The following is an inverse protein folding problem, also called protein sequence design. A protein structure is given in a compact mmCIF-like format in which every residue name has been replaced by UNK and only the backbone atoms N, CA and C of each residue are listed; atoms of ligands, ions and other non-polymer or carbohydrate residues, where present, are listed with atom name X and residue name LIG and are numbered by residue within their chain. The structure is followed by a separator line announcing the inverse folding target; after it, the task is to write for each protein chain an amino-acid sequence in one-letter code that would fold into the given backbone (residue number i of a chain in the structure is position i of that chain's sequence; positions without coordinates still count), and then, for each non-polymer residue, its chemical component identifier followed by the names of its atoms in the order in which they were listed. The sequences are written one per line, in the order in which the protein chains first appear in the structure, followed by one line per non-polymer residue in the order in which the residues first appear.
data_IF_467130379100
#
_entry.id   IF_467130379100
#
_cell.length_a   1.000
_cell.length_b   1.000
_cell.length_c   1.000
_cell.angle_alpha   90.00
_cell.angle_beta   90.00
_cell.angle_gamma   90.00
#
_symmetry.space_group_name_H-M   'P 1'
#
loop_
_entity.id
_entity.type
_entity.pdbx_description
1 polymer ?
#
# COMPACT_ATOMS: atom_id res chain seq x y z
N UNK A 1 11.16 -11.32 -17.12
CA UNK A 1 9.80 -11.18 -17.53
C UNK A 1 9.65 -9.45 -17.95
N UNK A 2 9.08 -9.45 -19.30
CA UNK A 2 8.88 -8.11 -19.41
C UNK A 2 8.27 -6.95 -19.28
N UNK A 3 8.09 -5.81 -19.63
CA UNK A 3 7.50 -4.62 -19.58
C UNK A 3 6.00 -4.76 -19.26
N UNK A 4 5.35 -4.59 -18.57
CA UNK A 4 3.82 -5.18 -18.49
C UNK A 4 2.70 -4.37 -19.61
N UNK A 5 3.03 -2.82 -19.60
CA UNK A 5 2.44 -2.15 -20.95
C UNK A 5 2.51 -2.83 -21.96
N UNK A 6 3.68 -3.04 -22.59
CA UNK A 6 4.34 -3.86 -23.90
C UNK A 6 3.96 -5.16 -24.11
N UNK A 7 2.54 -5.57 -22.88
CA UNK A 7 1.95 -7.04 -23.28
C UNK A 7 0.81 -6.94 -23.94
N UNK A 8 0.57 -7.98 -24.58
CA UNK A 8 -0.33 -8.22 -25.59
C UNK A 8 -1.73 -8.34 -25.15
N UNK A 9 -2.84 -7.44 -25.43
CA UNK A 9 -4.12 -7.53 -24.82
C UNK A 9 -5.45 -8.83 -25.34
N UNK A 10 -4.22 -9.76 -26.32
CA UNK A 10 -5.02 -11.05 -27.56
C UNK A 10 -5.09 -12.05 -26.21
N UNK A 11 -4.31 -12.13 -24.87
CA UNK A 11 -4.90 -13.08 -24.25
C UNK A 11 -5.99 -13.04 -22.95
N UNK A 12 -6.31 -11.66 -23.13
CA UNK A 12 -7.27 -11.23 -21.74
C UNK A 12 -8.83 -11.89 -22.45
N UNK A 13 -9.16 -11.77 -23.76
CA UNK A 13 -10.88 -12.43 -24.10
C UNK A 13 -11.34 -13.49 -23.01
N UNK A 14 -10.79 -13.86 -22.22
CA UNK A 14 -11.26 -15.27 -21.36
C UNK A 14 -11.68 -14.58 -19.85
N UNK A 15 -10.17 -13.56 -19.45
CA UNK A 15 -10.80 -12.96 -18.61
C UNK A 15 -11.97 -11.85 -18.49
N UNK A 16 -11.87 -11.22 -19.68
CA UNK A 16 -12.57 -10.11 -19.49
C UNK A 16 -14.66 -10.65 -19.95
N UNK A 17 -14.57 -11.94 -20.33
CA UNK A 17 -15.59 -12.99 -20.57
C UNK A 17 -15.93 -13.24 -18.85
N UNK A 18 -14.78 -13.55 -17.89
CA UNK A 18 -15.61 -14.02 -16.70
C UNK A 18 -15.69 -12.60 -15.81
N UNK A 19 -15.26 -11.66 -16.15
CA UNK A 19 -15.21 -10.42 -15.72
C UNK A 19 -16.91 -9.85 -16.04
N UNK A 20 -17.33 -10.01 -16.94
CA UNK A 20 -18.43 -9.83 -17.49
C UNK A 20 -19.38 -10.45 -16.54
N UNK A 21 -19.22 -11.91 -16.28
CA UNK A 21 -20.18 -13.04 -15.75
C UNK A 21 -20.15 -12.16 -14.20
N UNK A 22 -18.91 -12.08 -13.59
CA UNK A 22 -19.01 -11.41 -12.35
C UNK A 22 -19.69 -9.67 -11.65
N UNK A 23 -19.90 -9.11 -13.07
CA UNK A 23 -20.20 -7.80 -12.83
C UNK A 23 -21.85 -8.03 -12.79
N UNK A 24 -22.07 -8.74 -13.41
CA UNK A 24 -23.72 -8.71 -13.82
C UNK A 24 -24.82 -8.11 -14.52
N UNK A 25 -25.64 -7.71 -14.83
CA UNK A 25 -26.49 -7.21 -15.87
C UNK A 25 -27.28 -6.05 -15.54
N UNK A 26 -26.67 -5.15 -14.47
CA UNK A 26 -27.19 -3.63 -14.89
C UNK A 26 -26.91 -3.20 -15.86
N UNK A 27 -27.97 -1.99 -16.25
CA UNK A 27 -27.01 -0.97 -17.30
C UNK A 27 -25.46 -0.11 -16.99
N UNK A 28 -25.46 -0.30 -15.41
CA UNK A 28 -23.88 0.49 -15.11
C UNK A 28 -23.05 -0.65 -15.31
N UNK A 29 -23.50 -1.99 -15.11
CA UNK A 29 -22.19 -2.85 -15.26
C UNK A 29 -22.30 -3.40 -16.38
N UNK A 30 -23.19 -3.30 -17.34
CA UNK A 30 -23.08 -3.58 -19.08
C UNK A 30 -22.25 -2.23 -19.90
N UNK A 31 -22.04 -1.02 -19.16
CA UNK A 31 -21.83 0.41 -19.38
C UNK A 31 -20.79 0.30 -19.29
N UNK A 32 -19.98 -0.08 -17.93
CA UNK A 32 -18.67 -0.18 -17.46
C UNK A 32 -17.40 -1.15 -18.54
N UNK A 33 -18.47 -2.28 -18.22
CA UNK A 33 -17.85 -3.67 -19.11
C UNK A 33 -17.86 -2.98 -20.46
N UNK A 34 -18.70 -2.17 -21.02
CA UNK A 34 -18.12 -2.33 -22.49
C UNK A 34 -17.19 -1.56 -23.12
N UNK A 35 -16.98 -0.57 -22.22
CA UNK A 35 -15.61 0.64 -22.19
C UNK A 35 -14.50 -0.05 -22.18
N UNK A 36 -14.47 -0.93 -20.89
CA UNK A 36 -13.41 -1.68 -20.74
C UNK A 36 -13.17 -2.64 -22.22
N UNK A 37 -13.86 -3.13 -22.16
CA UNK A 37 -14.09 -4.64 -23.56
C UNK A 37 -13.98 -3.61 -24.22
N UNK A 38 -14.46 -2.57 -25.09
CA UNK A 38 -13.64 -1.56 -26.29
C UNK A 38 -12.27 -1.45 -26.08
N UNK A 39 -11.70 -0.68 -25.01
CA UNK A 39 -10.44 -0.44 -24.93
C UNK A 39 -9.23 -1.55 -25.13
N UNK A 40 -9.69 -2.67 -24.05
CA UNK A 40 -8.72 -3.40 -24.32
C UNK A 40 -8.75 -4.96 -25.66
N UNK A 41 -9.76 -4.40 -26.51
CA UNK A 41 -10.33 -4.92 -27.63
C UNK A 41 -9.28 -4.06 -29.18
N UNK A 42 -9.52 -2.68 -29.02
CA UNK A 42 -9.40 -1.79 -29.98
C UNK A 42 -7.84 -1.58 -30.12
N UNK A 43 -6.92 -1.88 -28.57
CA UNK A 43 -5.57 -1.67 -28.86
C UNK A 43 -4.64 -3.43 -28.67
N UNK A 44 -4.08 -2.87 -29.04
CA UNK A 44 -2.47 -4.46 -29.35
C UNK A 44 -2.23 -5.00 -27.70
N UNK A 45 -1.83 -3.42 -26.79
CA UNK A 45 -1.15 -3.51 -25.58
C UNK A 45 -1.58 -2.85 -24.64
N UNK A 46 -1.28 -3.88 -23.23
CA UNK A 46 -1.84 -3.15 -22.10
C UNK A 46 -1.98 -1.59 -21.62
N UNK A 47 -0.64 -1.28 -22.39
CA UNK A 47 -0.14 -0.05 -22.32
C UNK A 47 -1.29 1.22 -22.63
N UNK A 48 -1.26 0.72 -24.02
CA UNK A 48 -2.48 1.63 -24.98
C UNK A 48 -3.61 1.54 -24.03
N UNK A 49 -4.28 0.56 -24.30
CA UNK A 49 -5.61 -0.15 -24.04
C UNK A 49 -5.75 0.78 -22.20
N UNK A 50 -5.18 0.32 -21.43
CA UNK A 50 -5.11 1.15 -20.05
C UNK A 50 -5.05 2.14 -20.19
N UNK A 51 -4.47 3.52 -20.67
CA UNK A 51 -4.56 4.91 -21.19
C UNK A 51 -5.59 5.23 -21.72
N UNK A 52 -6.30 4.22 -22.62
CA UNK A 52 -7.56 4.91 -23.36
C UNK A 52 -8.68 4.49 -22.05
N UNK A 53 -8.53 2.88 -21.44
CA UNK A 53 -9.80 3.40 -20.19
C UNK A 53 -9.98 4.42 -19.53
N UNK A 54 -8.48 4.93 -18.64
CA UNK A 54 -8.36 5.51 -18.40
C UNK A 54 -9.25 7.23 -18.83
N UNK A 55 -8.48 7.13 -19.71
CA UNK A 55 -9.10 8.85 -20.94
C UNK A 55 -10.51 8.91 -21.02
N UNK A 56 -11.29 7.51 -20.97
CA UNK A 56 -12.85 7.36 -21.41
C UNK A 56 -13.22 7.82 -19.82
N UNK A 57 -13.04 7.13 -18.64
CA UNK A 57 -13.19 7.21 -17.65
C UNK A 57 -13.30 8.67 -16.65
N UNK A 58 -11.94 9.54 -16.88
CA UNK A 58 -11.65 10.85 -16.88
C UNK A 58 -11.32 11.87 -17.56
N UNK A 59 -11.58 11.46 -18.81
CA UNK A 59 -11.24 12.95 -19.43
C UNK A 59 -12.06 14.03 -19.73
N UNK A 60 -13.34 13.82 -19.35
CA UNK A 60 -14.15 14.92 -19.09
C UNK A 60 -13.97 15.72 -18.05
N UNK A 61 -13.11 15.16 -17.08
CA UNK A 61 -12.42 15.75 -16.11
C UNK A 61 -10.90 16.64 -16.26
N UNK A 62 -10.36 16.58 -17.36
CA UNK A 62 -9.33 16.66 -17.65
C UNK A 62 -8.28 16.20 -17.44
N UNK A 63 -8.40 14.86 -17.14
CA UNK A 63 -6.86 14.12 -16.98
C UNK A 63 -6.25 13.62 -18.31
N UNK A 64 -5.19 14.38 -18.58
CA UNK A 64 -4.19 13.75 -19.15
C UNK A 64 -3.64 12.47 -19.15
N UNK A 65 -3.55 11.36 -19.90
CA UNK A 65 -2.88 10.15 -19.58
C UNK A 65 -1.83 10.29 -20.66
N UNK A 66 -0.59 10.01 -19.94
CA UNK A 66 0.88 9.93 -20.45
C UNK A 66 1.49 8.17 -20.89
N UNK A 67 1.86 8.08 -21.96
CA UNK A 67 2.31 6.72 -22.16
C UNK A 67 3.84 7.09 -22.02
N UNK A 68 4.65 6.58 -21.08
CA UNK A 68 5.95 7.36 -20.91
C UNK A 68 6.95 6.26 -21.33
N UNK A 69 6.45 5.16 -21.67
CA UNK A 69 6.98 4.45 -22.99
C UNK A 69 7.43 4.76 -24.77
N UNK A 70 6.83 5.85 -24.71
CA UNK A 70 7.17 6.54 -26.19
C UNK A 70 8.45 7.30 -26.76
N UNK A 71 9.29 6.42 -27.61
CA UNK A 71 10.68 6.78 -27.95
C UNK A 71 10.93 8.27 -27.76
N UNK A 72 9.69 9.04 -28.05
CA UNK A 72 10.57 10.76 -27.95
C UNK A 72 10.79 11.49 -26.32
N UNK A 73 10.55 10.54 -25.36
CA UNK A 73 10.27 11.13 -24.41
C UNK A 73 12.05 10.02 -23.78
N UNK A 74 12.30 8.93 -24.01
CA UNK A 74 12.95 8.35 -24.19
C UNK A 74 14.45 8.94 -24.04
N UNK A 75 14.56 9.65 -25.40
CA UNK A 75 15.17 10.07 -26.67
C UNK A 75 15.69 11.49 -25.63
N UNK A 76 14.58 12.13 -24.53
CA UNK A 76 15.05 13.52 -24.18
C UNK A 76 15.82 12.77 -22.60
N UNK A 77 15.47 11.62 -22.42
CA UNK A 77 16.48 11.51 -21.00
C UNK A 77 17.47 10.65 -21.10
N UNK A 78 18.48 10.49 -22.40
CA UNK A 78 19.32 9.71 -22.99
C UNK A 78 20.67 10.35 -22.16
N UNK A 79 20.56 11.83 -21.63
CA UNK A 79 21.68 12.39 -21.09
C UNK A 79 22.35 11.63 -19.67
N UNK A 80 20.94 11.73 -18.98
CA UNK A 80 20.78 11.23 -17.64
C UNK A 80 21.17 9.74 -17.77
N UNK A 81 20.59 9.14 -18.58
CA UNK A 81 20.52 7.62 -18.85
C UNK A 81 22.11 7.22 -19.43
N UNK A 82 22.92 8.09 -19.92
CA UNK A 82 24.17 7.99 -20.44
C UNK A 82 25.13 7.87 -19.07
N UNK A 83 24.95 9.07 -18.09
CA UNK A 83 25.46 9.51 -17.15
C UNK A 83 25.50 8.06 -16.05
N UNK A 84 24.08 7.63 -15.57
CA UNK A 84 23.73 6.90 -14.91
C UNK A 84 24.59 5.58 -15.53
N UNK A 85 24.37 5.15 -16.70
CA UNK A 85 25.15 4.10 -17.02
C UNK A 85 26.66 4.12 -16.80
N UNK A 86 27.24 5.11 -17.05
CA UNK A 86 29.12 5.45 -17.31
C UNK A 86 29.67 6.28 -16.23
N UNK A 87 29.06 6.47 -15.29
CA UNK A 87 29.32 7.30 -13.93
C UNK A 87 28.80 7.04 -12.54
N UNK A 88 27.65 6.49 -13.16
CA UNK A 88 27.04 5.57 -11.86
C UNK A 88 26.20 6.35 -10.82
N UNK A 89 25.69 7.98 -10.99
CA UNK A 89 25.86 8.81 -10.41
C UNK A 89 25.17 8.70 -9.02
N UNK A 90 23.77 8.51 -9.43
CA UNK A 90 22.84 8.20 -8.36
C UNK A 90 23.37 7.63 -6.98
N UNK A 91 24.14 6.00 -6.82
CA UNK A 91 24.33 5.64 -5.89
C UNK A 91 24.82 6.15 -4.65
N UNK A 92 25.61 6.81 -4.60
CA UNK A 92 26.28 7.45 -3.59
C UNK A 92 25.39 8.37 -3.18
N UNK A 93 24.37 9.10 -3.96
CA UNK A 93 23.39 10.60 -3.27
C UNK A 93 22.41 9.45 -2.27
N UNK A 94 21.37 8.52 -3.20
CA UNK A 94 20.86 7.63 -2.46
C UNK A 94 21.39 7.18 -1.22
N UNK A 95 22.74 6.52 -1.28
CA UNK A 95 23.32 5.69 0.37
C UNK A 95 23.41 6.60 1.15
N UNK A 96 24.31 7.97 0.83
CA UNK A 96 23.96 8.97 1.80
C UNK A 96 22.75 9.55 2.66
N UNK A 97 21.39 9.40 1.67
CA UNK A 97 20.03 10.07 2.32
C UNK A 97 19.77 8.65 3.19
N UNK A 98 19.88 7.73 2.73
CA UNK A 98 19.54 6.57 3.73
C UNK A 98 20.39 6.26 4.49
N UNK A 99 21.34 6.93 4.87
CA UNK A 99 22.17 6.68 6.00
C UNK A 99 21.89 7.79 7.28
N UNK A 100 21.40 9.00 6.88
CA UNK A 100 20.58 10.26 7.35
C UNK A 100 19.36 9.92 8.11
N UNK A 101 18.68 8.59 7.21
CA UNK A 101 17.26 8.38 7.32
C UNK A 101 17.45 7.26 8.61
N UNK A 102 18.47 6.40 8.66
CA UNK A 102 18.76 5.31 9.42
C UNK A 102 19.01 6.17 10.49
N UNK A 103 19.83 6.81 10.43
CA UNK A 103 20.96 8.14 11.65
C UNK A 103 19.12 8.59 13.29
N UNK A 104 18.23 8.24 12.27
CA UNK A 104 17.34 8.90 12.77
C UNK A 104 16.04 8.03 13.28
N UNK A 105 16.52 6.89 12.80
CA UNK A 105 15.56 5.87 12.77
C UNK A 105 14.30 5.02 12.35
N UNK A 106 14.48 5.65 10.54
CA UNK A 106 13.82 5.17 9.64
C UNK A 106 14.48 4.56 8.87
N UNK A 107 14.00 2.93 8.22
CA UNK A 107 14.46 2.32 7.34
C UNK A 107 15.08 2.84 5.87
N UNK A 108 16.19 2.43 5.17
CA UNK A 108 16.10 2.74 3.52
C UNK A 108 15.08 2.57 3.31
N UNK A 109 14.68 2.36 2.11
CA UNK A 109 12.98 2.04 1.55
C UNK A 109 13.17 1.75 0.19
N UNK A 110 14.31 1.95 -0.64
CA UNK A 110 14.79 1.70 -1.94
C UNK A 110 16.65 1.37 -2.21
N UNK A 111 16.95 0.05 -2.51
CA UNK A 111 18.28 -0.13 -2.62
C UNK A 111 18.69 0.23 -4.14
N UNK A 112 19.42 1.37 -3.74
CA UNK A 112 20.16 1.71 -5.19
C UNK A 112 21.16 0.86 -5.86
N UNK A 113 21.35 0.58 -6.83
CA UNK A 113 22.52 -0.28 -7.27
C UNK A 113 23.53 0.80 -8.42
N UNK A 114 24.23 0.16 -8.88
CA UNK A 114 25.58 0.79 -9.49
C UNK A 114 25.10 1.29 -10.86
N UNK A 115 24.38 0.33 -11.03
CA UNK A 115 23.73 0.99 -12.59
C UNK A 115 22.05 0.62 -12.47
N UNK A 116 21.32 2.09 -11.90
CA UNK A 116 19.47 1.88 -12.08
C UNK A 116 19.02 1.68 -13.36
N UNK A 117 19.31 0.83 -14.21
CA UNK A 117 18.73 0.83 -15.48
C UNK A 117 18.67 -0.09 -15.98
N UNK A 118 17.35 -0.85 -16.30
CA UNK A 118 16.80 -2.06 -17.44
C UNK A 118 16.60 -2.26 -18.57
N UNK A 119 17.63 -3.40 -19.48
CA UNK A 119 17.65 -3.43 -20.63
C UNK A 119 16.33 -3.93 -21.26
N UNK A 120 15.59 -3.49 -21.69
CA UNK A 120 14.49 -3.98 -23.01
C UNK A 120 14.55 -4.89 -24.11
N UNK A 121 13.84 -5.71 -23.89
CA UNK A 121 13.95 -6.81 -25.65
C UNK A 121 12.47 -7.34 -25.99
N UNK A 122 12.51 -8.13 -26.92
CA UNK A 122 11.03 -8.82 -26.72
C UNK A 122 10.84 -9.98 -26.02
N UNK A 123 9.63 -9.64 -25.19
CA UNK A 123 9.21 -10.10 -23.65
C UNK A 123 9.99 -10.47 -22.75
N UNK A 124 11.34 -9.52 -23.23
CA UNK A 124 12.11 -9.10 -21.18
C UNK A 124 12.58 -7.96 -20.60
N UNK A 125 12.55 -8.04 -19.48
CA UNK A 125 13.51 -6.59 -19.04
C UNK A 125 14.32 -6.94 -18.11
N UNK A 126 15.83 -7.05 -18.37
CA UNK A 126 16.79 -7.39 -17.47
C UNK A 126 17.45 -6.17 -16.79
N UNK A 127 18.26 -6.64 -16.00
CA UNK A 127 19.30 -5.41 -15.75
C UNK A 127 20.57 -5.37 -16.32
N UNK A 128 20.82 -4.19 -15.99
CA UNK A 128 22.32 -3.85 -16.93
C UNK A 128 23.62 -4.48 -15.44
N UNK A 129 24.12 -4.79 -15.46
CA UNK A 129 25.32 -5.01 -14.47
C UNK A 129 26.97 -4.87 -15.47
N UNK A 130 27.90 -4.28 -14.70
CA UNK A 130 28.81 -3.88 -15.02
C UNK A 130 29.83 -4.99 -14.19
N UNK A 131 31.01 -5.47 -15.55
CA UNK A 131 32.30 -6.64 -15.22
C UNK A 131 33.12 -6.03 -15.77
N UNK A 132 34.66 -5.51 -14.74
CA UNK A 132 35.41 -4.79 -15.44
C UNK A 132 35.00 -3.85 -16.54
N UNK A 133 35.74 -4.57 -17.66
CA UNK A 133 34.75 -3.19 -18.72
C UNK A 133 34.15 -3.80 -19.94
N UNK A 134 33.04 -4.70 -19.49
CA UNK A 134 32.10 -5.20 -20.21
C UNK A 134 30.69 -4.71 -19.44
N UNK A 135 29.31 -4.56 -19.95
CA UNK A 135 29.00 -4.34 -19.81
C UNK A 135 27.43 -5.63 -20.42
N UNK A 136 27.10 -6.26 -19.36
CA UNK A 136 26.02 -7.51 -19.34
C UNK A 136 24.54 -6.78 -18.88
N UNK A 137 23.71 -7.61 -20.07
CA UNK A 137 22.13 -7.87 -20.02
C UNK A 137 22.22 -9.20 -19.12
N UNK A 138 22.06 -9.10 -18.07
CA UNK A 138 21.52 -10.35 -17.24
C UNK A 138 20.34 -11.28 -17.90
N UNK A 139 20.91 -12.41 -17.92
CA UNK A 139 20.02 -13.85 -18.22
C UNK A 139 19.79 -13.64 -19.99
N UNK A 140 20.19 -12.61 -20.61
CA UNK A 140 20.61 -12.74 -21.74
C UNK A 140 22.30 -12.86 -22.65
N UNK A 141 22.17 -13.55 -23.73
CA UNK A 141 23.63 -13.73 -24.25
C UNK A 141 23.81 -12.07 -24.99
N UNK A 142 23.71 -11.25 -24.21
CA UNK A 142 23.82 -10.25 -24.80
C UNK A 142 25.01 -9.00 -23.84
N UNK A 143 26.09 -8.66 -24.19
CA UNK A 143 27.14 -7.86 -24.10
C UNK A 143 26.96 -6.80 -24.79
N UNK A 144 27.60 -5.35 -24.34
CA UNK A 144 28.38 -4.61 -24.74
C UNK A 144 29.50 -3.92 -24.53
N UNK A 145 30.74 -3.52 -24.61
CA UNK A 145 31.96 -2.63 -24.65
C UNK A 145 30.89 -0.52 -24.65
N UNK A 146 31.76 0.05 -23.57
CA UNK A 146 30.89 1.20 -23.30
C UNK A 146 30.79 1.88 -24.37
N UNK A 147 31.66 2.13 -25.57
CA UNK A 147 31.40 2.13 -26.84
C UNK A 147 29.87 1.83 -27.83
N UNK A 148 29.90 0.54 -27.43
CA UNK A 148 28.50 -0.29 -28.48
C UNK A 148 27.37 0.25 -26.99
N UNK A 149 27.43 -0.01 -26.32
CA UNK A 149 26.47 0.37 -25.22
C UNK A 149 26.15 2.05 -25.37
N UNK A 150 26.55 3.02 -25.15
CA UNK A 150 26.75 4.34 -26.08
C UNK A 150 25.98 4.14 -26.97
N UNK A 151 26.10 3.98 -28.52
CA UNK A 151 25.77 3.64 -29.48
C UNK A 151 24.55 3.26 -29.51
N UNK A 152 24.36 2.05 -28.93
CA UNK A 152 23.20 1.35 -28.67
C UNK A 152 21.51 2.58 -27.90
N UNK A 153 22.53 2.98 -26.51
CA UNK A 153 21.42 4.28 -26.35
C UNK A 153 20.72 5.10 -27.05
N UNK A 154 21.80 5.70 -27.75
CA UNK A 154 21.59 6.40 -28.80
C UNK A 154 20.64 6.52 -29.86
N UNK A 155 20.95 4.81 -30.45
CA UNK A 155 20.30 4.48 -31.55
C UNK A 155 18.51 4.25 -31.17
N UNK A 156 18.75 3.30 -29.82
CA UNK A 156 17.56 2.44 -29.80
C UNK A 156 17.39 2.84 -28.11
N UNK A 157 17.34 4.40 -27.43
CA UNK A 157 16.57 5.06 -26.61
C UNK A 157 15.36 4.02 -25.76
N UNK A 158 14.18 3.79 -26.48
CA UNK A 158 13.17 2.96 -26.03
C UNK A 158 13.44 1.28 -25.43
N UNK A 159 14.62 1.25 -25.76
CA UNK A 159 15.22 0.06 -24.36
C UNK A 159 15.80 -0.09 -23.29
N UNK A 160 15.80 1.04 -23.33
CA UNK A 160 16.51 1.37 -21.62
C UNK A 160 15.46 2.13 -20.87
N UNK A 161 15.12 1.52 -19.34
CA UNK A 161 14.10 1.66 -18.69
C UNK A 161 14.00 2.04 -17.15
N UNK A 162 13.90 3.05 -16.77
CA UNK A 162 14.47 3.50 -15.24
C UNK A 162 13.68 2.43 -14.66
N UNK A 163 14.51 2.21 -13.27
CA UNK A 163 13.96 1.17 -12.36
C UNK A 163 13.81 2.46 -11.38
N UNK A 164 13.07 1.83 -9.92
CA UNK A 164 12.60 2.91 -9.32
C UNK A 164 13.21 3.86 -9.02
N UNK A 165 14.33 4.29 -8.84
CA UNK A 165 15.66 5.49 -8.29
C UNK A 165 15.49 6.19 -9.53
N UNK A 166 15.55 5.52 -10.54
CA UNK A 166 15.89 7.27 -11.83
C UNK A 166 14.07 7.04 -12.45
N UNK A 167 12.79 6.74 -12.04
CA UNK A 167 11.93 6.72 -12.13
C UNK A 167 11.55 8.44 -12.43
N UNK A 168 11.34 8.50 -11.10
CA UNK A 168 11.37 10.09 -10.62
C UNK A 168 11.62 10.84 -11.48
N UNK A 169 13.45 10.97 -11.49
CA UNK A 169 14.11 12.01 -12.70
C UNK A 169 13.42 12.07 -14.21
N UNK A 170 12.80 10.66 -14.32
CA UNK A 170 12.31 10.47 -15.70
C UNK A 170 11.08 11.36 -16.24
N UNK A 171 9.98 10.79 -14.97
CA UNK A 171 9.08 11.30 -14.47
C UNK A 171 9.07 13.16 -14.69
N UNK A 172 10.01 13.79 -13.64
CA UNK A 172 10.35 15.49 -13.46
C UNK A 172 10.73 15.75 -14.84
N UNK A 173 11.47 14.85 -15.56
CA UNK A 173 11.88 15.78 -16.67
C UNK A 173 11.05 15.95 -17.99
N UNK A 174 10.34 14.79 -17.99
CA UNK A 174 8.95 14.90 -19.07
C UNK A 174 8.18 15.60 -18.83
N UNK A 175 7.07 15.98 -17.58
CA UNK A 175 6.30 16.65 -16.89
C UNK A 175 6.84 17.13 -16.25
N UNK A 176 7.65 18.26 -15.63
CA UNK A 176 7.70 19.01 -14.62
C UNK A 176 6.59 19.14 -13.93
N UNK A 177 6.50 18.84 -12.73
CA UNK A 177 5.43 18.95 -11.85
C UNK A 177 5.60 19.79 -10.62
N UNK A 178 4.59 20.67 -10.48
CA UNK A 178 4.24 21.11 -9.22
C UNK A 178 4.12 20.52 -7.96
N UNK A 179 3.52 18.97 -8.23
CA UNK A 179 3.44 18.28 -6.59
C UNK A 179 3.39 16.74 -7.73
N UNK A 180 3.92 15.70 -6.96
CA UNK A 180 3.87 14.36 -7.17
C UNK A 180 3.13 13.84 -5.84
N UNK A 181 1.85 13.18 -6.35
CA UNK A 181 0.59 13.10 -5.48
C UNK A 181 0.92 10.98 -5.65
N UNK A 182 1.18 10.72 -4.07
CA UNK A 182 1.77 9.20 -4.04
C UNK A 182 1.10 8.51 -2.83
N UNK A 183 1.35 7.03 -2.78
CA UNK A 183 1.26 6.04 -1.96
C UNK A 183 2.07 6.67 -1.03
N UNK A 184 1.85 6.37 0.17
CA UNK A 184 2.74 6.21 1.80
C UNK A 184 4.34 5.78 1.49
N UNK A 185 4.51 4.68 0.60
CA UNK A 185 5.18 3.66 0.55
C UNK A 185 6.43 4.48 -1.03
N UNK A 186 5.63 4.87 -1.80
CA UNK A 186 5.69 5.84 -2.85
C UNK A 186 6.69 7.11 -2.10
N UNK A 187 6.39 8.21 -1.48
CA UNK A 187 6.92 9.52 -0.80
C UNK A 187 7.92 8.71 -0.24
N UNK A 188 8.04 7.87 0.86
CA UNK A 188 8.71 7.63 1.56
C UNK A 188 10.61 7.04 1.11
N UNK A 189 10.15 6.63 -0.64
CA UNK A 189 11.63 6.33 -1.13
C UNK A 189 11.99 7.80 -1.75
N UNK A 190 10.99 8.64 -2.17
CA UNK A 190 11.20 10.01 -2.89
C UNK A 190 11.70 10.92 -2.06
N UNK A 191 11.68 10.28 -0.98
CA UNK A 191 12.36 11.48 0.48
C UNK A 191 13.71 11.73 0.27
N UNK A 192 14.22 9.97 -0.14
CA UNK A 192 15.91 9.61 -0.17
C UNK A 192 16.84 10.29 -1.71
N UNK A 193 15.90 11.12 -2.38
CA UNK A 193 16.67 11.10 -4.47
C UNK A 193 16.48 12.96 -3.57
N UNK A 194 16.22 13.55 -2.85
CA UNK A 194 16.74 15.60 -3.20
C UNK A 194 17.35 15.48 -4.14
N UNK A 195 19.13 15.19 -2.99
CA UNK A 195 20.37 15.09 -3.51
C UNK A 195 20.82 14.49 -5.13
N UNK A 196 19.78 13.44 -5.60
CA UNK A 196 20.05 13.00 -6.80
C UNK A 196 18.89 14.16 -7.80
N UNK A 197 18.07 14.52 -7.32
CA UNK A 197 17.50 15.37 -8.30
C UNK A 197 18.71 16.72 -8.17
N UNK A 198 18.71 17.14 -7.32
CA UNK A 198 19.47 18.32 -7.43
C UNK A 198 21.18 17.89 -8.36
N UNK A 199 21.86 16.87 -8.24
CA UNK A 199 22.85 16.86 -9.13
C UNK A 199 22.51 16.49 -10.34
N UNK A 200 21.57 16.15 -11.22
CA UNK A 200 20.49 16.03 -12.56
C UNK A 200 19.96 17.48 -12.50
N UNK A 201 20.27 18.32 -11.99
CA UNK A 201 19.66 19.76 -12.25
C UNK A 201 18.02 19.58 -12.47
N UNK A 202 17.32 18.60 -12.08
CA UNK A 202 16.02 18.42 -12.48
C UNK A 202 14.96 18.92 -10.61
N UNK A 203 14.22 20.33 -11.04
CA UNK A 203 13.41 20.53 -9.70
C UNK A 203 12.89 19.21 -9.16
N UNK A 204 12.81 19.47 -7.69
CA UNK A 204 12.30 18.62 -6.49
C UNK A 204 10.85 18.98 -6.53
N UNK A 205 10.08 18.32 -6.80
CA UNK A 205 8.67 18.20 -6.94
C UNK A 205 7.75 18.44 -5.21
N UNK A 206 6.59 19.07 -4.86
CA UNK A 206 6.19 18.78 -3.83
C UNK A 206 5.79 17.36 -3.75
N UNK A 207 5.87 16.75 -2.44
CA UNK A 207 5.50 15.54 -2.27
C UNK A 207 4.01 15.46 -1.53
N UNK A 208 2.75 15.27 -2.42
CA UNK A 208 1.49 15.16 -1.08
C UNK A 208 0.98 13.23 -1.61
N UNK A 209 0.85 13.07 -0.34
CA UNK A 209 0.19 11.88 0.32
C UNK A 209 -1.15 12.00 -0.38
N UNK A 210 -1.38 11.09 -1.10
CA UNK A 210 -2.46 10.80 -1.90
C UNK A 210 -3.87 9.97 -0.16
N UNK A 211 -5.46 10.79 -0.20
CA UNK A 211 -6.18 10.09 0.49
C UNK A 211 -5.98 8.91 0.38
N UNK A 212 -6.13 8.51 1.89
CA UNK A 212 -6.58 6.74 1.84
C UNK A 212 -8.06 6.78 1.86
N UNK A 213 -8.36 5.51 1.60
CA UNK A 213 -10.31 5.64 1.55
C UNK A 213 -11.08 4.18 1.94
N UNK A 214 -12.07 4.69 3.04
CA UNK A 214 -12.56 3.13 2.88
C UNK A 214 -14.15 3.11 2.42
N UNK A 215 -14.52 2.86 2.02
CA UNK A 215 -16.31 2.62 1.08
C UNK A 215 -17.45 1.37 1.76
N UNK A 216 -17.87 1.85 2.65
CA UNK A 216 -19.31 1.29 3.39
C UNK A 216 -20.42 1.24 2.59
N UNK A 217 -20.62 0.39 1.96
CA UNK A 217 -21.67 0.03 1.23
C UNK A 217 -22.97 -0.17 2.21
N UNK A 218 -24.21 0.11 2.03
CA UNK A 218 -25.26 0.12 2.63
C UNK A 218 -25.54 -1.04 3.60
N UNK A 219 -25.35 -2.26 3.54
CA UNK A 219 -25.14 -3.75 3.85
C UNK A 219 -24.42 -3.54 5.28
N UNK A 220 -23.19 -3.09 4.71
CA UNK A 220 -22.17 -2.99 5.70
C UNK A 220 -22.15 -1.87 7.02
N UNK A 221 -23.21 -0.36 6.34
CA UNK A 221 -23.59 0.28 7.48
C UNK A 221 -24.62 -0.33 8.25
N UNK A 222 -25.58 -1.10 7.95
CA UNK A 222 -26.99 -1.96 8.72
C UNK A 222 -26.57 -2.88 9.53
N UNK A 223 -25.09 -3.42 9.04
CA UNK A 223 -24.85 -4.70 10.26
C UNK A 223 -23.95 -3.83 11.15
N UNK A 224 -23.07 -2.54 10.94
CA UNK A 224 -22.19 -1.92 12.02
C UNK A 224 -23.47 -1.44 12.78
N UNK A 225 -24.76 -0.99 12.42
CA UNK A 225 -25.92 -0.22 13.30
C UNK A 225 -26.42 -1.56 14.12
N UNK A 226 -26.82 -2.96 13.20
CA UNK A 226 -27.08 -3.71 14.64
C UNK A 226 -26.23 -4.00 15.08
N UNK A 227 -24.77 -4.03 15.34
CA UNK A 227 -23.72 -4.48 16.21
C UNK A 227 -23.36 -3.03 17.04
N UNK A 228 -23.96 -2.13 16.98
CA UNK A 228 -24.06 -0.78 17.40
C UNK A 228 -22.70 -0.18 17.71
N UNK A 229 -21.57 -0.51 16.61
CA UNK A 229 -20.56 -0.05 16.06
C UNK A 229 -20.20 1.20 15.35
N UNK A 230 -19.59 2.06 16.00
CA UNK A 230 -18.83 3.24 14.96
C UNK A 230 -17.75 3.34 14.04
N UNK A 231 -17.65 4.27 13.20
CA UNK A 231 -16.47 3.83 12.07
C UNK A 231 -14.97 3.54 12.62
N UNK A 232 -14.87 4.48 13.76
CA UNK A 232 -13.67 4.70 14.66
C UNK A 232 -13.41 3.01 14.91
N UNK A 233 -14.35 2.40 15.50
CA UNK A 233 -14.27 0.86 16.06
C UNK A 233 -13.93 0.19 15.03
N UNK A 234 -14.14 0.01 13.71
CA UNK A 234 -13.41 -0.51 12.60
C UNK A 234 -12.01 -0.17 12.70
N UNK A 235 -11.07 0.91 12.89
CA UNK A 235 -10.16 0.97 12.91
C UNK A 235 -9.07 0.11 13.92
N UNK A 236 -9.78 -0.06 15.18
CA UNK A 236 -8.86 -1.23 15.66
C UNK A 236 -8.56 -2.64 16.00
N UNK A 237 -7.85 -2.97 16.09
CA UNK A 237 -7.47 -4.93 15.74
C UNK A 237 -8.45 -5.29 16.28
N UNK A 238 -9.03 -6.37 15.24
CA UNK A 238 -10.35 -6.99 15.42
C UNK A 238 -10.35 -8.21 16.64
N UNK A 239 -9.28 -8.34 17.82
CA UNK A 239 -9.77 -9.10 18.88
C UNK A 239 -9.93 -8.07 19.92
N UNK A 240 -9.17 -6.79 19.32
CA UNK A 240 -9.74 -5.51 20.67
C UNK A 240 -11.01 -5.24 20.56
N UNK A 241 -11.37 -5.22 19.17
CA UNK A 241 -13.07 -5.03 19.04
C UNK A 241 -13.83 -5.68 19.34
N UNK A 242 -13.57 -7.21 18.98
CA UNK A 242 -14.47 -8.00 19.86
C UNK A 242 -14.27 -7.93 21.41
N UNK A 243 -13.00 -8.03 22.35
CA UNK A 243 -13.10 -7.46 23.61
C UNK A 243 -14.16 -6.47 24.23
N UNK A 244 -13.92 -4.85 23.34
CA UNK A 244 -14.53 -3.92 23.27
C UNK A 244 -16.17 -3.84 23.29
N UNK A 245 -16.49 -4.59 22.15
CA UNK A 245 -17.92 -5.64 22.04
C UNK A 245 -18.59 -6.31 23.29
N UNK A 246 -17.73 -7.00 23.76
CA UNK A 246 -18.29 -8.08 24.71
C UNK A 246 -18.10 -7.45 25.82
N UNK A 247 -17.55 -6.56 26.11
CA UNK A 247 -17.31 -6.09 27.95
C UNK A 247 -18.71 -4.99 27.84
N UNK A 248 -18.89 -4.12 26.39
CA UNK A 248 -20.15 -3.26 26.60
C UNK A 248 -21.45 -4.17 26.64
N UNK A 249 -21.41 -5.55 26.28
CA UNK A 249 -22.84 -6.15 25.76
C UNK A 249 -22.81 -6.74 27.42
N UNK A 250 -21.57 -7.04 28.02
CA UNK A 250 -22.22 -8.15 29.51
C UNK A 250 -22.78 -7.10 30.27
N UNK A 251 -23.94 -7.76 30.82
CA UNK A 251 -24.45 -7.62 32.10
C UNK A 251 -23.82 -7.14 33.04
N UNK A 252 -22.47 -8.10 33.46
CA UNK A 252 -21.88 -8.03 34.76
C UNK A 252 -20.45 -7.75 34.28
N UNK A 253 -20.10 -7.28 35.20
CA UNK A 253 -18.35 -6.43 35.12
C UNK A 253 -17.75 -7.68 35.06
N UNK A 254 -17.30 -7.94 33.50
CA UNK A 254 -15.87 -9.38 33.26
C UNK A 254 -14.54 -8.99 33.77
N UNK A 255 -14.36 -7.53 34.07
CA UNK A 255 -12.96 -7.14 34.79
C UNK A 255 -13.15 -7.60 36.34
N UNK A 256 -12.01 -8.01 36.69
CA UNK A 256 -11.28 -8.32 38.13
C UNK A 256 -10.41 -7.82 38.79
N UNK A 257 -10.52 -6.57 38.03
CA UNK A 257 -9.37 -5.53 38.48
C UNK A 257 -9.20 -5.01 39.41
N UNK A 258 -10.32 -4.97 40.40
CA UNK A 258 -10.41 -4.33 41.88
C UNK A 258 -10.01 -5.68 42.45
N UNK A 259 -10.45 -7.08 42.41
CA UNK A 259 -9.67 -7.91 42.95
C UNK A 259 -8.34 -8.10 42.62
N UNK A 260 -7.84 -7.58 41.75
CA UNK A 260 -6.13 -7.07 41.18
C UNK A 260 -5.46 -6.61 42.18
N UNK A 261 -6.22 -5.30 41.72
CA UNK A 261 -5.37 -4.22 43.46
C UNK A 261 -5.93 -4.98 44.43
N UNK A 262 -6.42 -5.10 45.05
CA UNK A 262 -6.91 -5.91 46.67
C UNK A 262 -5.55 -7.44 46.91
N UNK A 263 -5.27 -8.36 45.77
CA UNK A 263 -4.21 -9.19 45.61
C UNK A 263 -3.01 -8.71 45.33
N UNK A 264 -2.53 -7.19 45.13
CA UNK A 264 -1.33 -6.75 45.11
C UNK A 264 -1.54 -5.66 46.77
N UNK A 265 -2.01 -5.71 47.16
CA UNK A 265 -2.37 -4.82 48.29
C UNK A 265 -2.13 -5.90 49.81
N UNK A 266 -2.89 -6.70 49.42
CA UNK A 266 -2.26 -8.35 50.14
C UNK A 266 -1.14 -8.44 50.36
N UNK A 267 -0.30 -8.62 48.74
CA UNK A 267 0.76 -9.54 49.14
C UNK A 267 2.13 -8.21 48.97
N UNK A 268 2.10 -7.10 49.11
CA UNK A 268 2.67 -6.08 49.05
C UNK A 268 2.66 -5.82 50.72
N UNK A 269 1.51 -5.89 51.07
CA UNK A 269 1.53 -6.21 52.76
C UNK A 269 1.82 -7.14 53.81
N UNK A 270 2.00 -8.14 53.30
CA UNK A 270 3.09 -9.17 53.57
C UNK A 270 4.33 -9.06 53.73
N UNK A 271 4.95 -8.68 52.14
CA UNK A 271 6.43 -8.41 51.91
C UNK A 271 6.66 -7.47 52.78
N UNK A 272 5.84 -6.28 53.13
CA UNK A 272 6.94 -5.32 54.14
C UNK A 272 7.21 -5.85 55.28
N UNK A 273 5.80 -6.88 55.72
CA UNK A 273 6.29 -7.18 57.44
C UNK A 273 7.21 -8.59 57.03
N UNK A 274 7.33 -9.07 56.38
CA UNK A 274 8.40 -9.97 55.85
C UNK A 274 9.75 -9.00 55.41
N UNK A 275 10.18 -7.71 55.21
CA UNK A 275 11.35 -7.40 54.98
C UNK A 275 12.02 -7.12 56.60
N UNK A 276 11.33 -6.40 57.68
CA UNK A 276 12.10 -6.44 58.92
C UNK A 276 12.42 -7.76 59.61
N UNK A 277 11.85 -8.73 58.83
CA UNK A 277 11.99 -10.20 59.48
C UNK A 277 13.45 -10.90 58.98
N UNK A 278 13.60 -10.83 57.32
CA UNK A 278 14.45 -11.60 56.50
C UNK A 278 14.24 -10.73 54.92
N UNK A 279 15.00 -10.30 54.25
CA UNK A 279 15.13 -9.31 53.43
C UNK A 279 14.85 -10.54 52.02
N UNK A 280 15.86 -11.68 52.57
CA UNK A 280 14.89 -12.81 51.28
C UNK A 280 13.56 -12.95 51.08
N UNK A 281 13.22 -13.41 51.90
CA UNK A 281 11.44 -13.75 52.56
C UNK A 281 10.55 -12.73 51.44
N UNK A 282 11.41 -11.68 51.67
CA UNK A 282 10.18 -10.48 50.87
C UNK A 282 10.22 -10.84 48.84
N UNK A 283 11.65 -11.02 48.46
CA UNK A 283 11.74 -11.31 47.12
C UNK A 283 10.67 -13.01 46.72
N UNK A 284 10.44 -13.82 47.74
CA UNK A 284 9.92 -15.07 47.26
C UNK A 284 8.17 -14.61 47.76
N UNK A 285 8.07 -13.97 48.36
CA UNK A 285 6.46 -13.11 48.50
C UNK A 285 5.61 -12.39 47.29
N UNK A 286 6.90 -11.73 46.57
CA UNK A 286 6.83 -11.11 45.66
C UNK A 286 6.42 -11.95 44.11
N UNK A 287 7.33 -12.91 44.19
CA UNK A 287 7.41 -14.02 43.21
C UNK A 287 6.36 -14.55 43.05
N UNK A 288 5.47 -15.00 44.59
CA UNK A 288 4.50 -15.71 44.52
C UNK A 288 2.93 -14.69 43.91
N UNK A 289 3.70 -13.37 44.27
CA UNK A 289 2.26 -12.63 43.62
C UNK A 289 2.31 -12.89 42.41
N UNK A 290 2.97 -12.50 41.52
CA UNK A 290 2.81 -12.56 40.55
C UNK A 290 2.84 -14.02 40.02
N UNK A 291 2.77 -15.15 40.59
CA UNK A 291 2.63 -16.65 40.16
C UNK A 291 0.58 -16.34 40.43
N UNK A 292 0.61 -15.67 41.37
CA UNK A 292 -1.32 -15.52 41.70
C UNK A 292 -1.51 -14.86 40.48
N UNK A 293 -1.18 -13.60 40.30
CA UNK A 293 -2.01 -12.49 39.86
C UNK A 293 -1.76 -12.97 37.86
N UNK A 294 -0.71 -13.75 37.64
CA UNK A 294 -1.24 -14.26 36.10
C UNK A 294 -2.25 -15.82 36.32
N UNK A 295 -2.16 -16.09 37.84
CA UNK A 295 -3.74 -17.17 37.71
C UNK A 295 -4.93 -16.29 37.39
N UNK A 296 -5.06 -15.31 38.18
CA UNK A 296 -6.19 -14.26 38.23
C UNK A 296 -6.45 -14.08 36.43
N UNK A 297 -5.24 -13.42 35.52
CA UNK A 297 -5.86 -13.23 34.47
C UNK A 297 -5.78 -14.40 33.61
N UNK A 298 -5.59 -15.68 34.17
CA UNK A 298 -6.04 -16.84 33.10
C UNK A 298 -7.73 -16.99 33.82
N UNK A 299 -7.86 -16.56 34.84
CA UNK A 299 -9.37 -16.27 35.17
C UNK A 299 -10.21 -15.09 34.66
N UNK A 300 -10.48 -14.25 34.53
CA UNK A 300 -10.43 -13.34 33.57
C UNK A 300 -10.52 -13.68 32.21
N UNK A 301 -9.83 -14.51 31.55
CA UNK A 301 -9.52 -14.81 29.91
C UNK A 301 -10.95 -16.08 30.10
N UNK A 302 -10.67 -16.62 31.16
CA UNK A 302 -11.94 -17.65 30.86
C UNK A 302 -13.45 -17.16 31.32
N UNK A 303 -13.57 -16.61 32.02
CA UNK A 303 -14.74 -15.29 32.21
C UNK A 303 -14.64 -14.74 30.88
N UNK A 304 -14.06 -14.37 29.46
CA UNK A 304 -14.27 -13.13 28.55
C UNK A 304 -14.31 -14.50 27.55
N UNK A 305 -14.06 -15.73 27.84
CA UNK A 305 -14.26 -16.66 26.87
C UNK A 305 -15.98 -17.41 27.13
N UNK A 306 -16.01 -17.41 28.68
CA UNK A 306 -17.43 -17.75 28.71
C UNK A 306 -18.74 -16.87 28.23
N UNK A 307 -18.47 -15.39 28.44
CA UNK A 307 -19.28 -14.20 27.39
C UNK A 307 -19.05 -14.69 26.01
N UNK A 308 -17.95 -14.78 25.55
CA UNK A 308 -17.62 -14.51 23.71
C UNK A 308 -18.72 -15.73 23.25
N UNK A 309 -18.95 -16.80 23.97
CA UNK A 309 -19.60 -17.91 23.83
C UNK A 309 -21.17 -17.29 23.56
N UNK A 310 -22.12 -16.50 24.68
CA UNK A 310 -23.05 -16.45 24.71
C UNK A 310 -23.41 -15.44 23.18
N UNK A 311 -22.19 -14.43 22.59
CA UNK A 311 -22.34 -13.66 21.71
C UNK A 311 -21.72 -14.28 20.40
N UNK A 312 -22.01 -15.29 20.44
CA UNK A 312 -20.99 -16.21 19.23
C UNK A 312 -21.48 -15.59 17.81
N UNK A 313 -22.69 -15.81 17.79
CA UNK A 313 -23.32 -14.48 16.72
C UNK A 313 -22.89 -13.63 15.95
N UNK A 314 -22.87 -12.30 16.69
CA UNK A 314 -22.72 -11.31 16.82
C UNK A 314 -20.49 -11.25 16.76
N UNK A 315 -20.16 -12.00 17.31
CA UNK A 315 -18.96 -11.85 17.37
C UNK A 315 -18.33 -12.72 15.82
N UNK A 316 -19.19 -13.29 15.25
CA UNK A 316 -19.03 -13.97 13.84
C UNK A 316 -18.98 -12.92 12.97
N UNK A 317 -20.11 -12.14 12.78
CA UNK A 317 -20.51 -11.44 11.83
C UNK A 317 -19.43 -9.55 12.17
N UNK A 318 -19.08 -9.75 13.45
CA UNK A 318 -17.91 -8.50 13.35
C UNK A 318 -16.35 -8.97 12.65
N UNK A 319 -16.16 -10.47 13.05
CA UNK A 319 -15.34 -10.83 12.29
C UNK A 319 -15.34 -10.95 10.57
N UNK A 320 -16.45 -11.45 10.22
CA UNK A 320 -17.22 -11.31 8.67
C UNK A 320 -16.50 -9.52 8.12
N UNK A 321 -16.92 -8.84 9.01
CA UNK A 321 -17.35 -7.36 8.44
C UNK A 321 -15.73 -7.06 8.23
N UNK A 322 -14.79 -7.02 9.50
CA UNK A 322 -13.65 -6.86 9.45
C UNK A 322 -12.93 -7.17 8.65
N UNK A 323 -13.22 -8.66 8.14
CA UNK A 323 -12.86 -9.62 7.15
C UNK A 323 -12.92 -8.30 5.97
N UNK A 324 -13.98 -8.48 5.22
CA UNK A 324 -14.53 -7.50 4.43
C UNK A 324 -14.06 -6.38 4.24
N UNK A 325 -13.88 -5.71 4.84
CA UNK A 325 -13.50 -4.19 4.90
C UNK A 325 -11.85 -3.69 5.14
N UNK A 326 -11.58 -4.33 5.55
CA UNK A 326 -9.85 -4.99 5.91
C UNK A 326 -9.82 -6.29 5.96
N UNK A 327 -9.57 -6.33 4.33
CA UNK A 327 -9.22 -7.76 3.71
C UNK A 327 -7.34 -7.91 4.30
N UNK A 328 -7.37 -9.41 4.61
CA UNK A 328 -5.81 -9.82 5.52
C UNK A 328 -5.18 -8.60 6.10
N UNK A 329 -6.43 -8.30 7.36
CA UNK A 329 -5.62 -6.85 8.36
C UNK A 329 -5.23 -5.36 7.11
N UNK A 330 -5.35 -5.52 6.03
CA UNK A 330 -4.93 -4.07 4.68
C UNK A 330 -6.24 -3.49 4.52
N UNK A 331 -5.51 -2.93 3.80
CA UNK A 331 -6.96 -1.59 3.55
C UNK A 331 -7.04 -2.16 2.52
N UNK A 332 -8.73 -1.68 2.34
CA UNK A 332 -9.66 -1.81 1.44
C UNK A 332 -9.35 -1.59 -0.03
N UNK A 333 -8.89 -0.42 0.15
CA UNK A 333 -8.11 0.16 -1.42
C UNK A 333 -6.80 -0.68 -1.71
N UNK A 334 -6.81 -1.35 -1.32
CA UNK A 334 -5.57 -2.33 -2.16
C UNK A 334 -6.05 -3.51 -2.41
N UNK A 335 -7.44 -3.86 -2.21
CA UNK A 335 -7.77 -5.38 -2.61
C UNK A 335 -8.75 -5.05 -3.05
N UNK A 336 -10.26 -3.89 -3.15
CA UNK A 336 -11.00 -3.84 -4.00
C UNK A 336 -10.36 -3.34 -5.11
N UNK A 337 -11.56 -3.82 -6.21
CA UNK A 337 -11.48 -2.71 -7.55
C UNK A 337 -12.77 -1.95 -7.03
N UNK A 338 -12.66 -0.83 -8.11
CA UNK A 338 -13.84 0.01 -8.19
C UNK A 338 -15.04 -0.12 -8.65
N UNK A 339 -14.67 -1.65 -9.47
CA UNK A 339 -15.65 -2.21 -9.95
C UNK A 339 -16.91 -3.21 -9.89
N UNK A 340 -16.70 -3.28 -7.97
CA UNK A 340 -16.82 -3.86 -7.12
C UNK A 340 -18.45 -2.66 -6.58
N UNK A 341 -18.10 -1.36 -6.54
CA UNK A 341 -19.11 -0.27 -6.47
C UNK A 341 -19.71 0.30 -8.00
N UNK A 342 -19.49 0.48 -8.70
CA UNK A 342 -19.62 1.28 -10.25
C UNK A 342 -20.73 0.16 -10.46
N UNK A 343 -20.99 -1.04 -10.55
CA UNK A 343 -22.94 -1.38 -10.68
C UNK A 343 -23.55 -1.20 -10.00
N UNK A 344 -23.59 -0.37 -8.81
CA UNK A 344 -24.26 0.03 -7.96
C UNK A 344 -25.16 1.65 -8.40
N UNK A 345 -23.99 2.44 -7.94
CA UNK A 345 -23.85 3.83 -7.98
C UNK A 345 -23.20 4.25 -9.20
N UNK A 346 -22.77 3.98 -10.31
CA UNK A 346 -22.74 4.44 -11.58
C UNK A 346 -21.77 5.10 -11.97
N UNK A 347 -21.87 6.47 -12.86
CA UNK A 347 -20.71 7.68 -12.51
C UNK A 347 -21.17 8.26 -11.44
N UNK A 348 -21.86 8.33 -10.67
CA UNK A 348 -22.15 8.90 -8.82
C UNK A 348 -21.18 8.76 -8.01
N UNK A 349 -20.78 7.59 -8.24
CA UNK A 349 -19.40 6.39 -7.48
C UNK A 349 -17.65 8.01 -7.85
N UNK A 350 -17.76 7.88 -8.92
CA UNK A 350 -16.82 9.09 -9.25
C UNK A 350 -16.70 10.27 -8.81
N UNK A 351 -18.13 11.27 -8.42
CA UNK A 351 -18.24 12.43 -8.15
C UNK A 351 -18.49 12.66 -6.77
N UNK A 352 -18.76 11.28 -6.29
CA UNK A 352 -18.69 11.44 -4.89
C UNK A 352 -17.19 11.51 -4.18
N UNK A 353 -16.23 10.91 -5.00
CA UNK A 353 -15.16 10.50 -4.68
C UNK A 353 -14.01 11.59 -4.79
N UNK A 354 -14.71 12.46 -5.92
CA UNK A 354 -14.29 13.90 -6.88
C UNK A 354 -14.42 15.20 -5.76
N UNK A 355 -15.65 14.48 -4.97
CA UNK A 355 -16.38 15.90 -4.00
C UNK A 355 -15.30 15.92 -2.73
N UNK A 356 -15.00 14.83 -2.36
CA UNK A 356 -14.35 14.10 -0.98
C UNK A 356 -13.36 13.69 -0.88
N UNK A 357 -12.27 13.24 -1.86
CA UNK A 357 -11.41 13.31 -1.72
C UNK A 357 -10.51 14.74 -2.01
N UNK A 358 -10.23 15.54 -1.14
CA UNK A 358 -8.96 16.51 -0.86
C UNK A 358 -7.17 15.78 -0.50
N UNK A 359 -6.67 15.62 -1.78
CA UNK A 359 -5.24 15.17 -1.16
C UNK A 359 -4.61 16.29 -0.52
N UNK A 360 -4.74 17.55 -0.20
CA UNK A 360 -4.36 18.23 1.03
C UNK A 360 -4.91 18.67 2.28
N UNK A 361 -6.25 17.66 2.20
CA UNK A 361 -6.53 17.85 3.83
C UNK A 361 -5.90 16.12 4.17
N UNK A 362 -5.45 15.98 5.31
CA UNK A 362 -4.72 15.10 5.97
C UNK A 362 -5.78 13.91 6.80
N UNK A 363 -5.81 12.98 6.80
CA UNK A 363 -6.78 11.99 7.26
C UNK A 363 -6.89 10.74 6.25
N UNK A 364 -7.73 9.87 6.77
CA UNK A 364 -8.69 9.18 6.07
C UNK A 364 -9.87 8.93 5.77
N UNK A 365 -10.18 8.56 4.58
CA UNK A 365 -11.52 9.47 4.08
C UNK A 365 -12.30 8.45 4.24
N UNK A 366 -13.75 8.16 5.06
CA UNK A 366 -14.61 7.24 5.15
C UNK A 366 -16.11 7.52 4.28
N UNK A 367 -16.44 7.04 3.19
CA UNK A 367 -17.24 7.12 2.58
C UNK A 367 -18.56 6.07 3.06
N UNK A 368 -19.40 6.58 3.68
CA UNK A 368 -20.69 5.52 4.32
C UNK A 368 -21.98 5.77 3.50
N UNK A 369 -22.53 5.07 2.67
CA UNK A 369 -23.95 4.62 2.51
C UNK A 369 -24.76 4.55 2.70
N UNK A 370 -25.42 5.36 3.70
CA UNK A 370 -26.77 5.29 4.18
C UNK A 370 -28.20 5.16 3.93
N UNK A 371 -28.34 5.28 2.61
CA UNK A 371 -29.45 5.85 2.14
C UNK A 371 -30.25 4.81 1.76
#
# INVERSE_FOLDING_TARGET
GGAVGARSTQTLSKALAQLKEVLGESPEAQYIYEQLEAAYQRHETYGMATADYVHQLFGRYGLLVLDMARPAFKRAFVPIMEEELFEQASQAYIEAAQAQLEAVGFSGQAHAREINLFYLGQGYRERIVKEGDTYLVLNQDLQFSAAQLREELRAHPERFSPNVIMRPLFQELILPNLAYVGGGGEIAYWLERKEQFAHFGIPFPMLIRRNSLLWLDRGNCQRMDKLGLTVEDLFQDTDALIRAYVTKSAQSELTIAEEKAQLESLFQSIANKARDIDPTLAKAILAEYTRQAKSLDNLEGRLLRAEKQKHETALNQIRKLKEKLFPNNGLQERYDNFLNFYPRYGDRFFEILLTHLDPLTEGFVVIADRD
#
